data_IF_294798067298
#
_entry.id   IF_294798067298
#
_cell.length_a   1.000
_cell.length_b   1.000
_cell.length_c   1.000
_cell.angle_alpha   90.00
_cell.angle_beta   90.00
_cell.angle_gamma   90.00
#
_symmetry.space_group_name_H-M   'P 1'
#
loop_
_entity.id
_entity.type
_entity.pdbx_description
1 polymer ?
#
# COMPACT_ATOMS: atom_id res chain seq x y z
N UNK A 1 -2.40 11.72 -35.80
CA UNK A 1 -0.83 12.67 -35.90
C UNK A 1 0.38 11.51 -35.12
N UNK A 2 1.42 11.33 -35.89
CA UNK A 2 2.08 10.24 -34.96
C UNK A 2 2.80 10.97 -34.03
N UNK A 3 2.75 10.19 -32.84
CA UNK A 3 3.87 10.96 -31.54
C UNK A 3 5.30 10.38 -32.25
N UNK A 4 5.90 10.89 -32.25
CA UNK A 4 7.78 10.01 -33.07
C UNK A 4 8.10 9.99 -30.98
N UNK A 5 8.14 9.15 -30.33
CA UNK A 5 8.62 9.21 -28.71
C UNK A 5 9.98 8.88 -29.50
N UNK A 6 10.78 9.24 -28.18
CA UNK A 6 12.03 8.74 -28.21
C UNK A 6 12.31 7.60 -27.25
N UNK A 7 11.10 7.81 -26.90
CA UNK A 7 11.27 6.33 -25.30
C UNK A 7 9.46 5.98 -25.26
N UNK A 8 9.14 4.83 -24.93
CA UNK A 8 8.28 4.62 -24.02
C UNK A 8 8.28 3.88 -22.88
N UNK A 9 7.71 4.17 -21.93
CA UNK A 9 7.54 3.98 -20.63
C UNK A 9 6.10 3.20 -20.38
N UNK A 10 6.61 1.85 -19.40
CA UNK A 10 5.26 0.75 -20.02
C UNK A 10 5.31 0.50 -18.39
N UNK A 11 4.11 0.04 -18.13
CA UNK A 11 3.90 -0.82 -16.72
C UNK A 11 3.64 -2.23 -17.50
N UNK A 12 4.83 -3.17 -16.88
CA UNK A 12 4.50 -4.97 -16.92
C UNK A 12 3.15 -5.37 -17.59
N UNK A 13 2.01 -4.65 -16.26
CA UNK A 13 0.79 -4.87 -16.35
C UNK A 13 -0.08 -5.03 -17.93
N UNK A 14 0.45 -4.17 -19.07
CA UNK A 14 -0.18 -4.13 -20.33
C UNK A 14 -0.01 -5.10 -21.19
N UNK A 15 1.22 -6.69 -20.54
CA UNK A 15 1.37 -7.68 -21.07
C UNK A 15 2.33 -7.71 -22.25
N UNK A 16 2.98 -8.64 -22.01
CA UNK A 16 4.53 -9.00 -23.10
C UNK A 16 3.92 -8.45 -24.23
N UNK A 17 2.86 -9.60 -25.01
CA UNK A 17 2.17 -9.13 -26.62
C UNK A 17 2.53 -7.70 -26.94
N UNK A 18 1.95 -6.51 -26.19
CA UNK A 18 1.94 -5.15 -26.32
C UNK A 18 3.26 -4.60 -25.77
N UNK A 19 3.76 -4.82 -25.05
CA UNK A 19 5.22 -4.53 -25.00
C UNK A 19 6.19 -5.03 -25.84
N UNK A 20 6.07 -6.25 -26.66
CA UNK A 20 6.79 -6.37 -27.73
C UNK A 20 6.23 -5.61 -29.27
N UNK A 21 5.35 -5.66 -29.41
CA UNK A 21 4.55 -4.73 -30.41
C UNK A 21 5.04 -3.21 -30.48
N UNK A 22 5.15 -2.80 -29.37
CA UNK A 22 6.08 -0.77 -29.49
C UNK A 22 7.43 -1.36 -29.37
N UNK A 23 8.22 -2.68 -29.64
CA UNK A 23 9.28 -2.67 -29.90
C UNK A 23 10.08 -3.24 -31.27
N UNK A 24 9.36 -3.41 -31.82
CA UNK A 24 8.83 -4.24 -33.06
C UNK A 24 8.56 -3.04 -34.32
N UNK A 25 8.19 -1.96 -33.58
CA UNK A 25 7.96 -0.58 -34.14
C UNK A 25 9.63 0.33 -34.08
N UNK A 26 10.08 -0.53 -33.70
CA UNK A 26 11.58 0.28 -33.73
C UNK A 26 11.59 1.74 -32.57
N UNK A 27 10.45 1.66 -31.55
CA UNK A 27 11.00 2.79 -30.76
C UNK A 27 11.51 1.95 -29.33
N UNK A 28 12.69 2.43 -28.15
CA UNK A 28 13.10 2.01 -27.30
C UNK A 28 11.65 1.61 -26.13
N UNK A 29 11.64 0.86 -25.28
CA UNK A 29 10.92 0.68 -24.55
C UNK A 29 11.74 0.32 -23.13
N UNK A 30 11.21 1.63 -22.18
CA UNK A 30 11.06 0.69 -20.90
C UNK A 30 10.15 0.61 -20.11
N UNK A 31 10.48 -0.76 -19.47
CA UNK A 31 8.91 -1.30 -18.37
C UNK A 31 9.41 -1.13 -17.01
N UNK A 32 8.37 -0.45 -16.82
CA UNK A 32 8.41 -0.65 -15.38
C UNK A 32 7.51 -1.63 -14.16
N UNK A 33 8.19 -2.14 -13.42
CA UNK A 33 7.99 -3.10 -12.75
C UNK A 33 6.72 -3.04 -11.28
N UNK A 34 6.11 -3.85 -11.24
CA UNK A 34 4.91 -3.38 -10.23
C UNK A 34 6.12 -3.43 -8.74
N UNK A 35 6.40 -2.41 -8.51
CA UNK A 35 7.17 -2.40 -7.01
C UNK A 35 6.61 -3.34 -5.80
N UNK A 36 6.98 -3.94 -5.16
CA UNK A 36 6.51 -4.90 -3.83
C UNK A 36 6.44 -3.71 -2.59
N UNK A 37 7.84 -3.07 -2.42
CA UNK A 37 8.41 -2.38 -1.22
C UNK A 37 8.75 -0.75 -1.54
N UNK A 38 8.75 -0.09 -0.84
CA UNK A 38 9.03 1.73 -1.12
C UNK A 38 10.73 1.54 -1.44
N UNK A 39 11.77 0.67 -1.06
CA UNK A 39 12.70 0.70 -1.56
C UNK A 39 12.79 0.69 -3.32
N UNK A 40 11.85 -0.65 -3.87
CA UNK A 40 12.10 -0.64 -4.86
C UNK A 40 11.61 0.61 -5.82
N UNK A 41 10.24 1.31 -4.91
CA UNK A 41 9.98 2.40 -5.54
C UNK A 41 10.82 3.52 -5.92
N UNK A 42 11.88 3.50 -4.36
CA UNK A 42 12.94 4.61 -4.45
C UNK A 42 13.99 4.37 -5.60
N UNK A 43 14.05 3.00 -6.03
CA UNK A 43 14.72 2.88 -7.12
C UNK A 43 14.50 2.98 -8.13
N UNK A 44 12.94 2.81 -8.46
CA UNK A 44 12.63 2.90 -9.96
C UNK A 44 12.60 4.36 -10.13
N UNK A 45 12.27 5.46 -9.43
CA UNK A 45 12.56 6.66 -9.42
C UNK A 45 13.83 7.34 -9.64
N UNK A 46 15.07 6.98 -9.57
CA UNK A 46 15.97 7.13 -9.74
C UNK A 46 16.62 6.83 -11.62
N UNK A 47 16.19 5.32 -11.42
CA UNK A 47 16.43 4.55 -12.81
C UNK A 47 15.83 5.67 -13.90
N UNK A 48 14.25 6.28 -13.59
CA UNK A 48 13.32 6.73 -14.52
C UNK A 48 14.13 8.36 -14.62
N UNK A 49 14.31 8.94 -13.60
CA UNK A 49 15.19 10.28 -13.53
C UNK A 49 16.31 10.37 -14.50
N UNK A 50 17.50 9.28 -14.10
CA UNK A 50 18.31 9.27 -15.39
C UNK A 50 17.76 8.95 -16.84
N UNK A 51 16.93 7.89 -17.02
CA UNK A 51 16.21 8.16 -17.98
C UNK A 51 15.90 8.56 -18.95
N UNK A 52 15.50 10.07 -17.99
CA UNK A 52 15.13 11.27 -19.14
C UNK A 52 15.75 12.37 -18.51
N UNK A 53 17.07 12.16 -18.09
CA UNK A 53 17.91 13.18 -17.82
C UNK A 53 17.69 14.08 -16.62
N UNK A 54 16.57 13.79 -15.60
CA UNK A 54 16.54 14.71 -14.42
C UNK A 54 16.96 13.87 -13.18
N UNK A 55 18.07 13.47 -13.11
CA UNK A 55 18.63 12.96 -12.39
C UNK A 55 19.18 13.42 -10.49
N UNK A 56 18.89 14.87 -10.79
CA UNK A 56 19.12 15.41 -9.36
C UNK A 56 17.22 15.64 -8.50
N UNK A 57 16.03 15.65 -9.73
CA UNK A 57 15.48 15.55 -9.52
C UNK A 57 14.93 14.53 -8.79
N UNK A 58 15.02 13.03 -9.58
CA UNK A 58 15.17 11.62 -8.61
C UNK A 58 15.68 11.74 -7.15
N UNK A 59 17.00 12.85 -7.47
CA UNK A 59 17.29 12.30 -5.64
C UNK A 59 16.53 13.03 -4.77
N UNK A 60 16.54 14.65 -5.16
CA UNK A 60 15.75 15.00 -4.11
C UNK A 60 14.21 14.67 -3.98
N UNK A 61 13.71 14.07 -5.00
CA UNK A 61 12.64 13.31 -4.63
C UNK A 61 12.72 12.35 -3.68
N UNK A 62 13.48 11.44 -3.95
CA UNK A 62 13.78 10.07 -3.05
C UNK A 62 14.42 10.29 -1.14
N UNK A 63 15.13 12.09 -1.55
CA UNK A 63 15.10 12.54 -0.16
C UNK A 63 14.07 12.80 0.93
N UNK A 64 13.18 13.68 -0.16
CA UNK A 64 11.95 14.06 0.33
C UNK A 64 10.80 12.97 1.03
N UNK A 65 11.03 11.64 0.30
CA UNK A 65 10.20 10.27 0.63
C UNK A 65 11.10 9.86 1.95
N UNK A 66 11.97 9.52 2.08
CA UNK A 66 12.79 9.43 3.31
C UNK A 66 12.75 10.34 4.43
N UNK A 67 12.87 11.56 4.22
CA UNK A 67 12.58 12.91 5.51
C UNK A 67 11.19 12.22 6.18
N UNK A 68 10.36 11.86 5.00
CA UNK A 68 8.69 11.71 5.31
C UNK A 68 8.55 10.91 6.10
N UNK A 69 9.45 9.75 5.40
CA UNK A 69 9.29 7.81 6.74
C UNK A 69 9.75 8.10 7.81
N UNK A 70 10.71 8.95 7.87
CA UNK A 70 11.61 9.26 9.30
C UNK A 70 10.81 10.21 10.37
N UNK A 71 10.55 10.89 9.43
CA UNK A 71 9.29 11.75 10.57
C UNK A 71 8.04 11.24 10.63
N UNK A 72 7.76 10.35 10.03
CA UNK A 72 6.44 9.28 10.89
C UNK A 72 6.90 8.55 11.40
N UNK A 73 7.68 7.85 11.43
CA UNK A 73 8.48 6.69 12.72
C UNK A 73 8.97 7.68 13.72
N UNK A 74 9.51 9.00 13.65
CA UNK A 74 9.68 9.57 15.18
C UNK A 74 8.86 9.94 16.07
N UNK A 75 7.49 10.20 15.38
CA UNK A 75 6.03 10.43 16.01
C UNK A 75 5.52 9.22 16.42
N UNK A 76 6.14 8.25 16.47
CA UNK A 76 5.65 6.67 16.53
C UNK A 76 6.21 6.57 18.05
N UNK A 77 5.47 6.62 19.56
CA UNK A 77 6.55 6.75 20.13
C UNK A 77 7.07 4.93 20.36
N UNK A 78 8.36 4.74 20.78
CA UNK A 78 9.12 3.59 20.89
C UNK A 78 8.36 2.31 21.44
N UNK A 79 8.10 2.67 22.27
CA UNK A 79 7.03 1.32 23.32
C UNK A 79 5.69 1.18 22.37
N UNK A 80 5.30 1.89 21.42
CA UNK A 80 3.75 1.06 20.87
C UNK A 80 4.51 0.47 19.45
N UNK A 81 5.92 0.28 18.90
CA UNK A 81 6.48 -0.12 17.97
C UNK A 81 5.88 -1.66 18.05
N UNK A 82 5.20 -2.23 17.01
CA UNK A 82 5.33 -3.51 16.68
C UNK A 82 4.07 -4.03 17.77
N UNK A 83 3.44 -3.38 18.54
CA UNK A 83 2.94 -3.65 19.93
C UNK A 83 1.29 -3.67 19.15
N UNK A 84 0.82 -2.86 18.15
CA UNK A 84 -0.62 -3.67 17.63
C UNK A 84 -0.31 -4.56 16.02
N UNK A 85 -0.99 -4.86 15.83
CA UNK A 85 -1.65 -5.87 14.43
C UNK A 85 -2.67 -5.56 14.01
N UNK A 86 -2.65 -5.55 12.08
CA UNK A 86 -3.21 -5.40 11.50
C UNK A 86 -3.60 -6.76 10.61
N UNK A 87 -4.75 -7.12 9.87
CA UNK A 87 -5.10 -7.77 9.20
C UNK A 87 -5.50 -7.03 7.70
N UNK A 88 -5.50 -7.24 6.73
CA UNK A 88 -5.93 -6.33 5.26
C UNK A 88 -6.28 -7.43 4.78
N UNK A 89 -7.86 -7.54 4.62
CA UNK A 89 -8.71 -8.37 3.08
C UNK A 89 -9.07 -7.33 2.35
N UNK A 90 -9.75 -8.09 0.90
CA UNK A 90 -10.71 -7.31 0.11
C UNK A 90 -11.95 -8.40 0.99
N UNK A 91 -13.21 -7.62 0.01
CA UNK A 91 -14.52 -7.68 0.07
C UNK A 91 -15.05 -9.57 0.43
N UNK A 92 -14.02 -10.35 -0.45
CA UNK A 92 -14.37 -11.31 -0.13
C UNK A 92 -13.11 -12.49 0.30
N UNK A 93 -12.75 -11.39 1.10
CA UNK A 93 -11.45 -12.44 2.36
C UNK A 93 -10.42 -12.75 1.56
N UNK A 94 -10.03 -12.63 0.40
CA UNK A 94 -8.70 -12.75 0.10
C UNK A 94 -7.64 -11.74 0.24
N UNK A 95 -6.54 -12.01 0.42
CA UNK A 95 -5.54 -11.45 1.53
C UNK A 95 -4.79 -10.24 0.64
N UNK A 96 -5.19 -9.23 0.81
CA UNK A 96 -4.21 -7.54 0.58
C UNK A 96 -3.04 -7.76 0.92
N UNK A 97 -2.94 -8.62 1.86
CA UNK A 97 -1.69 -7.92 3.48
C UNK A 97 -0.59 -8.90 3.32
N UNK A 98 -0.48 -10.08 2.26
CA UNK A 98 0.36 -11.01 2.36
C UNK A 98 2.15 -10.40 2.73
N UNK A 99 2.57 -11.49 2.82
CA UNK A 99 3.85 -11.59 2.89
C UNK A 99 5.02 -10.87 2.06
N UNK A 100 5.93 -9.84 1.85
CA UNK A 100 6.13 -9.69 0.82
C UNK A 100 5.35 -8.24 0.14
N UNK A 101 4.59 -8.04 0.03
CA UNK A 101 4.03 -7.02 -0.67
C UNK A 101 3.86 -5.29 -0.20
N UNK A 102 3.71 -4.80 -0.78
CA UNK A 102 3.58 -3.29 -0.70
C UNK A 102 2.55 -2.79 0.69
N UNK A 103 1.87 -3.33 1.26
CA UNK A 103 1.35 -3.57 2.66
C UNK A 103 1.68 -3.57 4.02
N UNK A 104 3.06 -4.87 3.57
CA UNK A 104 4.14 -5.64 4.04
C UNK A 104 4.97 -4.58 4.62
N UNK A 105 5.12 -3.65 3.51
CA UNK A 105 6.10 -3.08 4.03
C UNK A 105 5.87 -1.99 4.51
N UNK A 106 4.46 -1.50 4.36
CA UNK A 106 4.04 -0.34 4.60
C UNK A 106 3.73 -0.15 6.56
N UNK A 107 3.48 -1.45 6.65
CA UNK A 107 3.11 -2.10 8.28
C UNK A 107 4.50 -1.77 9.02
N UNK A 108 5.63 -2.13 8.26
CA UNK A 108 7.28 -2.15 8.77
C UNK A 108 7.65 -0.82 9.01
N UNK A 109 6.92 0.23 7.96
CA UNK A 109 7.50 1.75 8.34
C UNK A 109 6.65 2.44 9.09
N UNK A 110 5.39 2.17 8.94
CA UNK A 110 4.49 2.35 10.40
C UNK A 110 4.81 1.50 11.96
N UNK A 111 5.59 0.70 11.52
CA UNK A 111 5.96 0.01 13.36
C UNK A 111 4.64 -0.99 13.72
N UNK A 112 4.06 -1.48 12.62
CA UNK A 112 2.82 -2.10 12.41
C UNK A 112 3.22 -4.05 12.22
N UNK A 113 2.78 -4.77 12.76
CA UNK A 113 2.00 -5.78 12.93
C UNK A 113 1.30 -6.26 11.60
N UNK A 114 2.25 -7.27 10.73
CA UNK A 114 1.55 -7.55 9.71
C UNK A 114 0.64 -9.18 9.97
N UNK A 115 -0.49 -9.53 10.54
CA UNK A 115 -0.80 -10.37 11.31
C UNK A 115 -0.91 -11.57 10.53
N UNK A 116 -1.11 -11.00 8.65
CA UNK A 116 -1.49 -12.53 7.75
C UNK A 116 0.22 -12.51 7.25
N UNK A 117 0.97 -11.86 6.88
CA UNK A 117 2.22 -11.85 6.98
C UNK A 117 3.32 -12.84 8.18
N UNK A 118 2.62 -12.73 9.27
CA UNK A 118 3.16 -13.39 10.79
C UNK A 118 2.72 -14.76 10.51
N UNK A 119 2.01 -15.29 10.09
CA UNK A 119 1.34 -16.58 9.69
C UNK A 119 2.39 -16.82 8.33
N UNK A 120 2.68 -16.21 7.77
CA UNK A 120 3.68 -16.87 6.28
C UNK A 120 2.99 -17.08 5.21
N UNK A 121 1.85 -16.26 5.38
CA UNK A 121 0.74 -16.34 3.87
C UNK A 121 0.64 -15.32 3.14
N UNK A 122 0.79 -15.40 2.01
CA UNK A 122 1.15 -14.50 0.92
C UNK A 122 -0.25 -13.80 0.13
N UNK A 123 0.22 -12.41 -0.13
CA UNK A 123 -1.25 -12.40 -1.36
C UNK A 123 -1.90 -12.82 -2.06
N UNK A 124 -3.00 -12.74 -2.32
CA UNK A 124 -3.97 -13.46 -3.25
C UNK A 124 -4.75 -14.84 -2.44
N UNK A 125 -4.02 -15.16 -1.05
CA UNK A 125 -4.71 -16.51 -0.18
C UNK A 125 -5.58 -15.70 0.05
N UNK A 126 -6.68 -17.09 0.74
CA UNK A 126 -8.04 -16.65 1.13
C UNK A 126 -7.65 -16.79 2.61
N UNK A 127 -8.71 -15.57 3.28
CA UNK A 127 -8.31 -15.83 4.61
C UNK A 127 -9.50 -15.92 5.51
N UNK A 128 -9.86 -17.23 6.00
CA UNK A 128 -10.93 -17.80 6.28
C UNK A 128 -11.01 -17.27 7.70
N UNK A 129 -12.56 -17.68 8.47
CA UNK A 129 -12.41 -16.81 9.44
C UNK A 129 -11.51 -17.63 10.88
N UNK A 130 -11.30 -19.41 10.42
CA UNK A 130 -10.29 -19.24 11.45
C UNK A 130 -9.29 -18.90 11.81
N UNK A 131 -8.26 -18.22 10.22
CA UNK A 131 -6.91 -17.62 10.54
C UNK A 131 -7.81 -16.68 10.81
N UNK A 132 -8.59 -15.45 10.59
CA UNK A 132 -9.10 -14.23 11.26
C UNK A 132 -8.61 -14.76 13.02
N UNK A 133 -9.51 -15.35 13.16
CA UNK A 133 -9.53 -15.76 14.46
C UNK A 133 -8.16 -16.16 15.28
N UNK A 134 -7.32 -16.93 14.52
CA UNK A 134 -6.24 -17.31 15.14
C UNK A 134 -4.86 -16.14 15.23
N UNK A 135 -5.12 -15.21 14.06
CA UNK A 135 -4.47 -13.89 14.45
C UNK A 135 -5.02 -13.26 15.28
N UNK A 136 -6.24 -13.12 15.22
CA UNK A 136 -6.97 -12.04 16.69
C UNK A 136 -6.47 -10.75 16.27
N UNK A 137 -6.57 -9.98 15.70
CA UNK A 137 -5.90 -8.21 15.23
C UNK A 137 -6.65 -6.93 15.78
N UNK A 138 -5.44 -6.69 16.11
CA UNK A 138 -6.18 -5.06 16.79
C UNK A 138 -6.97 -4.42 15.61
N UNK A 139 -6.52 -4.14 14.54
CA UNK A 139 -7.51 -3.26 13.73
C UNK A 139 -7.22 -4.60 12.46
N UNK A 140 -8.94 -4.87 11.92
CA UNK A 140 -9.00 -5.04 10.69
C UNK A 140 -9.65 -4.02 9.84
N UNK A 141 -9.17 -4.27 8.46
CA UNK A 141 -9.33 -3.82 7.72
C UNK A 141 -9.88 -4.41 6.06
N UNK A 142 -10.80 -4.17 5.22
CA UNK A 142 -11.28 -4.46 4.41
C UNK A 142 -11.15 -3.35 3.42
N UNK A 143 -10.55 -3.80 2.28
CA UNK A 143 -10.14 -3.12 1.31
C UNK A 143 -11.45 -2.69 0.23
N UNK A 144 -11.54 -1.12 0.04
CA UNK A 144 -12.76 -0.91 -0.42
C UNK A 144 -12.15 -0.41 -2.17
N UNK A 145 -12.39 -0.09 -3.76
CA UNK A 145 -12.73 0.58 -4.41
C UNK A 145 -12.12 1.78 -4.25
N UNK A 146 -11.00 2.57 -5.25
CA UNK A 146 -10.90 3.98 -4.74
C UNK A 146 -12.03 4.56 -5.18
N UNK A 147 -13.78 4.20 -5.86
CA UNK A 147 -14.33 4.86 -6.53
C UNK A 147 -14.89 4.91 -5.11
N UNK A 148 -15.49 5.72 -4.68
CA UNK A 148 -16.45 6.41 -3.46
C UNK A 148 -17.77 5.60 -3.98
N UNK A 149 -18.43 5.18 -2.77
CA UNK A 149 -19.78 4.21 -3.38
C UNK A 149 -20.16 4.36 -1.82
N UNK A 150 -20.62 5.27 -1.34
CA UNK A 150 -21.24 5.28 0.18
C UNK A 150 -22.23 4.23 0.51
N UNK A 151 -23.08 3.65 -0.37
CA UNK A 151 -24.15 2.78 -0.03
C UNK A 151 -23.10 1.33 -0.08
N UNK A 152 -22.16 1.06 -0.77
CA UNK A 152 -21.62 -0.59 -1.11
C UNK A 152 -20.65 0.03 0.08
N UNK A 153 -19.72 0.80 0.64
CA UNK A 153 -18.81 0.49 1.40
C UNK A 153 -19.78 0.64 2.60
N UNK A 154 -21.24 1.17 3.32
CA UNK A 154 -21.56 1.16 4.61
C UNK A 154 -22.49 -0.49 4.46
N UNK A 155 -22.91 -0.85 3.47
CA UNK A 155 -23.64 -2.39 2.94
C UNK A 155 -21.94 -2.97 3.80
N UNK A 156 -20.40 -3.08 2.97
CA UNK A 156 -19.69 -4.08 3.14
C UNK A 156 -19.39 -4.26 4.27
N UNK A 157 -19.28 -2.97 5.45
CA UNK A 157 -18.57 -3.15 6.51
C UNK A 157 -19.95 -3.61 7.34
N UNK A 158 -21.22 -3.38 7.08
CA UNK A 158 -22.31 -3.52 8.36
C UNK A 158 -22.79 -5.12 7.82
N UNK A 159 -22.18 -5.56 6.81
CA UNK A 159 -22.15 -7.44 6.66
C UNK A 159 -20.73 -7.81 7.24
N UNK A 160 -19.77 -7.38 7.57
CA UNK A 160 -18.46 -7.75 8.41
C UNK A 160 -19.00 -7.87 9.46
N UNK A 161 -19.69 -6.37 9.97
CA UNK A 161 -19.78 -6.17 11.75
C UNK A 161 -21.13 -6.91 12.10
N UNK A 162 -21.74 -7.69 11.41
CA UNK A 162 -22.99 -8.36 11.71
C UNK A 162 -22.69 -9.82 11.98
N UNK A 163 -21.46 -10.50 11.40
CA UNK A 163 -21.06 -11.49 11.72
C UNK A 163 -21.29 -11.85 12.80
N UNK A 164 -22.04 -13.02 13.03
CA UNK A 164 -21.76 -13.50 14.78
C UNK A 164 -20.21 -14.25 15.30
N UNK A 165 -19.90 -14.80 14.38
CA UNK A 165 -19.08 -15.82 14.64
C UNK A 165 -17.44 -14.84 14.45
N UNK A 166 -17.19 -13.83 14.29
CA UNK A 166 -16.04 -12.91 14.98
C UNK A 166 -16.55 -11.84 15.78
N UNK A 167 -17.64 -11.70 15.84
CA UNK A 167 -17.91 -10.42 17.53
C UNK A 167 -16.95 -10.38 18.42
N UNK A 168 -16.01 -12.16 18.81
CA UNK A 168 -15.21 -12.07 19.42
C UNK A 168 -14.00 -12.22 19.24
N UNK A 169 -13.61 -11.10 18.08
CA UNK A 169 -12.14 -10.39 17.33
C UNK A 169 -11.85 -9.31 18.28
N UNK A 170 -10.90 -9.04 18.45
CA UNK A 170 -10.42 -7.86 19.54
C UNK A 170 -10.71 -6.58 18.22
N UNK A 171 -10.06 -6.52 17.14
CA UNK A 171 -10.65 -5.88 16.42
C UNK A 171 -12.47 -5.21 16.40
N UNK A 172 -13.50 -6.18 16.06
CA UNK A 172 -14.97 -5.94 16.17
C UNK A 172 -15.10 -5.75 17.56
N UNK A 173 -14.53 -5.96 19.01
CA UNK A 173 -14.84 -5.29 20.31
C UNK A 173 -14.92 -4.13 20.41
N UNK A 174 -13.26 -3.78 20.02
CA UNK A 174 -12.52 -2.54 20.38
C UNK A 174 -13.20 -1.30 19.42
N UNK A 175 -14.19 -1.81 18.17
CA UNK A 175 -14.92 -1.29 17.16
C UNK A 175 -13.35 -0.43 16.10
N UNK A 176 -12.04 -1.40 15.90
CA UNK A 176 -11.36 -1.05 15.33
C UNK A 176 -11.40 -2.01 13.47
N UNK A 177 -12.77 -1.45 13.57
CA UNK A 177 -12.81 -2.15 11.77
C UNK A 177 -12.82 -1.17 10.88
N UNK A 178 -12.32 -1.28 9.87
CA UNK A 178 -12.39 0.08 8.94
C UNK A 178 -12.42 0.09 7.66
N UNK A 179 -12.72 0.60 6.61
CA UNK A 179 -12.54 0.39 5.15
C UNK A 179 -10.86 1.01 4.75
N UNK A 180 -10.23 0.45 4.09
CA UNK A 180 -9.31 0.86 3.66
C UNK A 180 -8.84 0.98 2.32
N UNK A 181 -8.78 2.60 1.85
CA UNK A 181 -8.74 2.54 0.54
C UNK A 181 -8.17 1.48 -0.18
N UNK A 182 -8.07 1.36 -1.76
CA UNK A 182 -6.94 0.36 -2.86
C UNK A 182 -6.05 1.20 -2.82
N UNK A 183 -6.31 2.99 -2.68
CA UNK A 183 -5.78 3.81 -3.29
C UNK A 183 -3.84 4.04 -2.02
N UNK A 184 -4.42 3.54 -1.21
CA UNK A 184 -3.23 3.15 0.11
C UNK A 184 -2.58 1.82 0.14
N UNK A 185 -2.78 0.81 -0.44
CA UNK A 185 -2.63 -0.27 -0.48
C UNK A 185 -1.48 -0.71 -1.63
N UNK A 186 -1.89 -0.59 -2.90
CA UNK A 186 -1.35 -0.46 -4.37
C UNK A 186 -0.78 0.50 -5.05
N UNK A 187 -0.12 1.64 -3.57
CA UNK A 187 1.02 2.79 -4.63
C UNK A 187 2.06 2.14 -5.07
N UNK A 188 2.64 2.26 -6.29
CA UNK A 188 3.79 1.72 -6.84
C UNK A 188 4.60 3.17 -6.97
N UNK A 189 4.57 4.31 -6.41
CA UNK A 189 5.03 5.78 -6.78
C UNK A 189 5.81 6.00 -5.30
N UNK A 190 5.89 7.58 -5.74
CA UNK A 190 6.65 8.00 -4.23
C UNK A 190 5.42 8.67 -3.46
N UNK A 191 4.29 8.61 -3.84
CA UNK A 191 3.04 8.75 -2.35
C UNK A 191 2.77 7.80 -1.81
N UNK A 192 3.35 6.39 -1.91
CA UNK A 192 3.41 5.29 -0.97
C UNK A 192 3.47 5.57 0.53
N UNK A 193 4.63 6.67 0.78
CA UNK A 193 4.96 7.52 2.27
C UNK A 193 3.30 7.90 2.86
N UNK A 194 2.51 8.27 2.30
CA UNK A 194 1.24 8.69 2.25
C UNK A 194 0.24 7.29 3.20
N UNK A 195 0.46 6.36 2.64
CA UNK A 195 0.02 4.92 2.65
C UNK A 195 0.76 4.22 4.18
N UNK A 196 1.62 5.16 4.08
CA UNK A 196 2.36 4.82 6.05
C UNK A 196 1.92 5.80 7.01
N UNK A 197 1.85 6.98 5.90
CA UNK A 197 1.48 7.78 7.30
C UNK A 197 -0.20 7.78 7.86
N UNK A 198 -1.03 7.19 6.72
CA UNK A 198 -2.66 7.36 7.10
C UNK A 198 -2.75 5.69 7.87
N UNK A 199 -1.75 4.72 7.28
CA UNK A 199 -1.95 3.40 8.37
C UNK A 199 -1.59 4.26 9.98
N UNK A 200 -0.26 4.48 9.77
CA UNK A 200 0.41 4.86 10.88
C UNK A 200 -0.73 5.69 12.29
N UNK A 201 -1.52 6.75 11.75
CA UNK A 201 -2.21 7.00 11.95
C UNK A 201 -3.96 6.79 12.75
N UNK A 202 -3.97 5.84 11.56
CA UNK A 202 -5.49 4.47 11.81
C UNK A 202 -4.98 3.89 13.18
N UNK A 203 -3.84 3.51 13.49
CA UNK A 203 -3.34 2.63 14.21
C UNK A 203 -3.20 3.53 15.87
N UNK A 204 -2.74 4.01 15.83
CA UNK A 204 -1.68 5.21 16.67
C UNK A 204 -2.07 6.02 17.38
N UNK A 205 -3.47 6.57 16.57
CA UNK A 205 -4.34 8.11 16.67
C UNK A 205 -3.11 9.23 16.25
N UNK A 206 -3.81 10.74 17.17
CA UNK A 206 -2.94 11.63 16.85
C UNK A 206 -1.91 11.22 17.13
N UNK A 207 -0.81 10.85 17.60
CA UNK A 207 0.56 10.70 17.57
C UNK A 207 1.32 11.02 16.40
N UNK A 208 0.14 10.54 15.39
CA UNK A 208 0.62 10.76 13.75
C UNK A 208 -0.10 11.72 13.52
N UNK A 209 0.17 12.70 13.13
CA UNK A 209 -0.46 13.53 12.90
C UNK A 209 -0.96 13.60 10.75
N UNK A 210 -1.49 13.85 10.90
CA UNK A 210 -1.89 13.50 9.07
C UNK A 210 -1.80 14.86 8.19
N UNK A 211 -0.88 15.01 7.91
CA UNK A 211 -0.68 16.38 6.92
C UNK A 211 -1.33 16.14 5.45
N UNK A 212 -1.96 17.09 5.08
CA UNK A 212 -2.63 16.99 3.76
C UNK A 212 -1.39 16.05 2.73
N UNK A 213 -2.23 15.11 1.80
CA UNK A 213 -1.78 14.18 0.77
C UNK A 213 -1.38 15.38 -0.16
N UNK A 214 -0.47 16.04 -0.17
CA UNK A 214 0.35 16.87 -1.48
C UNK A 214 1.34 15.28 -2.49
N UNK A 215 1.31 16.23 -3.97
CA UNK A 215 1.65 14.99 -4.23
C UNK A 215 3.15 15.46 -4.43
N UNK A 216 4.36 14.84 -4.00
CA UNK A 216 5.54 14.95 -3.92
C UNK A 216 6.43 14.97 -5.20
N UNK A 217 7.40 16.36 -5.08
CA UNK A 217 7.87 16.67 -6.10
C UNK A 217 9.26 17.17 -6.13
N UNK A 218 10.23 16.45 -7.67
CA UNK A 218 11.38 16.46 -7.31
C UNK A 218 12.10 18.08 -7.43
N UNK A 219 11.27 19.05 -6.71
CA UNK A 219 11.48 20.28 -7.12
C UNK A 219 11.55 21.23 -5.90
#
# INVERSE_FOLDING_TARGET
MALKPDIFIVNEVIGADKIQSYRDMGIPVYVVRLSTNIEEVKNEIIKLSVLVGEEQRGKVLVKKMNDKLARIERNIPKELHYSKSTVLVSANYTSYGGKGCMYDDICKHAKIRNGIADLGMNTGQTVNKEVMIEINPDFFFLAKPWKDNKAKDEKLLGEFLADKSLENLRAVKNGNVALLDEKYIFIGHQNCVWSVQKLAHLVYGDCVTLEPEEFLKGF
#
